data_IF_504464355217
#
_entry.id   IF_504464355217
#
_cell.length_a   1.000
_cell.length_b   1.000
_cell.length_c   1.000
_cell.angle_alpha   90.00
_cell.angle_beta   90.00
_cell.angle_gamma   90.00
#
_symmetry.space_group_name_H-M   'P 1'
#
loop_
_entity.id
_entity.type
_entity.pdbx_description
1 polymer ?
#
# COMPACT_ATOMS: atom_id res chain seq x y z
N UNK A 1 6.66 -27.56 -42.24
CA UNK A 1 6.17 -28.16 -41.01
C UNK A 1 4.93 -27.67 -40.60
N UNK A 2 3.72 -28.30 -41.03
CA UNK A 2 2.31 -28.54 -40.42
C UNK A 2 2.30 -28.89 -38.95
N UNK A 3 1.94 -28.24 -38.40
CA UNK A 3 1.15 -28.29 -36.57
C UNK A 3 0.00 -28.87 -36.33
N UNK A 4 -0.30 -30.06 -36.41
CA UNK A 4 -1.47 -31.27 -36.73
C UNK A 4 -2.74 -30.68 -35.51
N UNK A 5 -3.65 -30.43 -36.43
CA UNK A 5 -4.80 -29.60 -35.97
C UNK A 5 -4.96 -30.38 -34.14
N UNK A 6 -4.70 -31.23 -33.93
CA UNK A 6 -4.61 -32.24 -32.23
C UNK A 6 -3.61 -31.24 -31.86
N UNK A 7 -2.31 -30.90 -32.31
CA UNK A 7 -1.39 -30.04 -31.15
C UNK A 7 -1.90 -29.04 -30.95
N UNK A 8 -2.45 -28.06 -31.81
CA UNK A 8 -3.67 -26.75 -32.39
C UNK A 8 -4.19 -26.90 -31.18
N UNK A 9 -5.47 -27.34 -31.28
CA UNK A 9 -6.40 -28.37 -29.83
C UNK A 9 -5.77 -28.57 -28.60
N UNK A 10 -4.64 -29.21 -28.01
CA UNK A 10 -4.23 -29.39 -26.98
C UNK A 10 -3.33 -27.73 -26.56
N UNK A 11 -3.11 -27.53 -27.22
CA UNK A 11 -2.30 -25.68 -26.90
C UNK A 11 -3.71 -24.60 -26.21
N UNK A 12 -4.49 -24.72 -27.54
CA UNK A 12 -6.12 -24.35 -26.68
C UNK A 12 -6.62 -24.96 -25.82
N UNK A 13 -6.12 -25.91 -25.51
CA UNK A 13 -7.02 -26.71 -24.19
C UNK A 13 -5.91 -26.83 -23.00
N UNK A 14 -4.80 -26.56 -23.18
CA UNK A 14 -3.71 -26.03 -22.14
C UNK A 14 -4.48 -24.73 -21.65
N UNK A 15 -4.57 -23.18 -22.71
CA UNK A 15 -4.59 -21.94 -22.24
C UNK A 15 -6.12 -21.85 -21.76
N UNK A 16 -7.24 -23.33 -21.89
CA UNK A 16 -8.24 -23.02 -21.47
C UNK A 16 -8.60 -23.83 -20.03
N UNK A 17 -7.49 -24.39 -19.30
CA UNK A 17 -7.59 -24.85 -17.78
C UNK A 17 -7.75 -23.49 -16.80
N UNK A 18 -9.00 -24.04 -15.80
CA UNK A 18 -9.09 -22.85 -14.84
C UNK A 18 -8.36 -22.79 -14.02
N UNK A 19 -6.81 -23.62 -13.78
CA UNK A 19 -5.80 -23.24 -13.36
C UNK A 19 -5.08 -21.91 -13.29
N UNK A 20 -5.55 -21.29 -14.54
CA UNK A 20 -5.60 -19.02 -14.88
C UNK A 20 -6.45 -18.62 -13.82
N UNK A 21 -7.20 -19.01 -12.74
CA UNK A 21 -7.22 -17.84 -11.75
C UNK A 21 -5.75 -17.33 -11.39
N UNK A 22 -6.02 -16.06 -12.04
CA UNK A 22 -5.27 -15.34 -11.73
C UNK A 22 -5.11 -15.26 -10.29
N UNK A 23 -4.31 -15.80 -9.23
CA UNK A 23 -4.30 -15.34 -7.34
C UNK A 23 -3.37 -14.22 -7.37
N UNK A 24 -4.11 -13.01 -7.61
CA UNK A 24 -3.48 -11.58 -7.21
C UNK A 24 -2.20 -11.85 -6.21
N UNK A 25 -1.19 -11.69 -6.63
CA UNK A 25 -0.26 -12.03 -6.25
C UNK A 25 0.78 -10.82 -6.14
N UNK A 26 0.36 -10.20 -5.20
CA UNK A 26 1.41 -8.67 -5.13
C UNK A 26 2.85 -8.82 -5.39
N UNK A 27 3.32 -8.21 -6.46
CA UNK A 27 4.76 -8.51 -6.87
C UNK A 27 5.81 -7.85 -5.81
N UNK A 28 6.94 -8.50 -5.09
CA UNK A 28 7.60 -7.51 -4.76
C UNK A 28 7.99 -6.04 -5.26
N UNK A 29 8.36 -5.20 -4.65
CA UNK A 29 8.56 -3.72 -5.10
C UNK A 29 9.75 -3.85 -4.71
N UNK A 30 10.97 -3.47 -5.78
CA UNK A 30 12.28 -3.43 -5.60
C UNK A 30 13.36 -1.97 -5.85
N UNK A 31 13.67 -1.51 -4.84
CA UNK A 31 14.03 -1.91 -3.59
C UNK A 31 12.68 -1.88 -2.87
N UNK A 32 12.45 -2.68 -1.81
CA UNK A 32 11.12 -2.40 -0.48
C UNK A 32 10.83 -1.43 -0.38
N UNK A 33 9.57 -0.78 0.34
CA UNK A 33 9.53 0.49 0.40
C UNK A 33 9.87 0.91 1.78
N UNK A 34 9.98 -0.10 2.46
CA UNK A 34 10.45 -0.44 3.97
C UNK A 34 11.86 -0.15 4.49
N UNK A 35 12.26 -0.77 2.96
CA UNK A 35 14.26 -0.41 3.10
C UNK A 35 14.31 1.03 2.98
N UNK A 36 13.60 1.84 2.02
CA UNK A 36 13.83 3.16 1.43
C UNK A 36 13.47 3.75 2.52
N UNK A 37 12.41 3.49 3.21
CA UNK A 37 11.58 4.64 4.53
C UNK A 37 12.70 4.52 5.56
N UNK A 38 13.57 3.11 5.59
CA UNK A 38 14.31 3.25 6.56
C UNK A 38 15.72 4.27 5.92
N UNK A 39 16.04 4.48 5.09
CA UNK A 39 17.27 4.60 4.16
C UNK A 39 16.45 6.07 4.44
N UNK A 40 15.87 7.27 4.46
CA UNK A 40 15.35 8.41 4.66
C UNK A 40 15.31 8.50 6.35
N UNK A 41 15.47 7.96 7.15
CA UNK A 41 15.79 8.48 8.64
C UNK A 41 17.37 9.44 8.78
N UNK A 42 16.74 10.56 8.52
CA UNK A 42 17.80 11.79 9.17
C UNK A 42 18.13 11.63 10.27
N UNK A 43 17.67 11.60 11.41
CA UNK A 43 17.66 11.92 12.98
C UNK A 43 16.70 10.70 13.99
N UNK A 44 17.56 10.66 14.92
CA UNK A 44 16.89 9.35 15.85
C UNK A 44 15.75 9.80 16.31
N UNK A 45 14.43 9.79 16.36
CA UNK A 45 13.03 9.22 16.83
C UNK A 45 13.34 9.80 18.63
N UNK A 46 14.17 9.16 18.79
CA UNK A 46 14.64 9.41 20.59
C UNK A 46 14.62 11.07 20.97
N UNK A 47 15.49 11.96 19.43
CA UNK A 47 15.72 13.59 19.69
C UNK A 47 14.03 14.16 19.41
N UNK A 48 12.95 13.46 19.18
CA UNK A 48 11.65 13.93 18.67
C UNK A 48 10.77 13.30 19.94
N UNK A 49 11.18 12.62 20.84
CA UNK A 49 9.86 12.21 22.08
C UNK A 49 8.97 13.05 22.03
N UNK A 50 9.40 14.49 22.25
CA UNK A 50 8.06 15.66 22.67
C UNK A 50 7.20 15.70 21.45
N UNK A 51 7.68 15.54 20.40
CA UNK A 51 6.29 15.35 18.73
C UNK A 51 5.69 14.54 18.91
N UNK A 52 5.98 13.29 19.55
CA UNK A 52 5.33 12.22 19.55
C UNK A 52 3.78 12.25 19.38
N UNK A 53 2.63 11.70 19.09
CA UNK A 53 1.65 11.74 18.91
C UNK A 53 1.10 10.25 18.72
N UNK A 54 -0.17 9.71 19.25
CA UNK A 54 -0.42 8.62 18.84
C UNK A 54 -1.96 9.27 17.76
N UNK A 55 -1.41 8.49 16.62
CA UNK A 55 -1.97 8.74 15.99
C UNK A 55 -3.56 7.91 15.56
N UNK A 56 -4.21 7.41 16.49
CA UNK A 56 -5.45 6.25 16.71
C UNK A 56 -5.52 5.65 15.53
N UNK A 57 -4.25 4.74 15.04
CA UNK A 57 -4.68 3.58 14.15
C UNK A 57 -5.90 2.96 14.15
N UNK A 58 -6.83 3.02 12.99
CA UNK A 58 -8.26 2.61 13.11
C UNK A 58 -7.97 1.03 13.58
N UNK A 59 -8.79 1.00 14.29
CA UNK A 59 -8.87 -0.76 15.23
C UNK A 59 -9.49 -1.76 14.37
N UNK A 60 -10.83 -1.27 13.74
CA UNK A 60 -11.58 -1.56 12.69
C UNK A 60 -10.41 -2.54 11.32
N UNK A 61 -9.47 -2.11 11.50
CA UNK A 61 -8.17 -2.92 10.38
C UNK A 61 -7.30 -3.88 10.85
N UNK A 62 -7.00 -3.43 12.64
CA UNK A 62 -6.07 -4.34 13.59
C UNK A 62 -6.64 -5.88 13.07
N UNK A 63 -8.16 -6.04 13.04
CA UNK A 63 -8.38 -7.14 13.04
C UNK A 63 -8.85 -7.69 11.56
N UNK A 64 -7.63 -7.28 10.38
CA UNK A 64 -8.06 -7.93 8.80
C UNK A 64 -8.05 -9.53 8.76
N UNK A 65 -8.05 -10.04 10.10
CA UNK A 65 -8.58 -11.38 9.39
C UNK A 65 -10.01 -11.51 9.55
N UNK A 66 -10.72 -10.32 9.46
CA UNK A 66 -12.27 -10.46 8.62
C UNK A 66 -12.71 -10.28 7.56
N UNK A 67 -11.36 -9.40 6.80
CA UNK A 67 -11.61 -8.87 5.72
C UNK A 67 -11.60 -9.78 4.73
N UNK A 68 -12.68 -9.73 3.44
CA UNK A 68 -12.43 -10.73 2.42
C UNK A 68 -11.37 -9.94 1.35
N UNK A 69 -11.13 -10.96 0.58
CA UNK A 69 -10.03 -10.56 -0.28
C UNK A 69 -9.79 -9.56 -0.76
N UNK A 70 -11.35 -9.18 -0.97
CA UNK A 70 -11.83 -8.03 -1.90
C UNK A 70 -11.68 -6.33 -1.07
N UNK A 71 -12.04 -6.59 -0.36
CA UNK A 71 -11.78 -5.87 0.84
C UNK A 71 -10.57 -5.57 1.50
N UNK A 72 -9.69 -6.32 1.89
CA UNK A 72 -8.48 -6.29 1.82
C UNK A 72 -7.31 -5.62 0.78
N UNK A 73 -7.78 -5.97 -0.18
CA UNK A 73 -7.61 -5.62 -1.84
C UNK A 73 -7.58 -3.86 -1.86
N UNK A 74 -8.83 -3.20 -1.58
CA UNK A 74 -9.52 -1.91 -1.29
C UNK A 74 -8.48 -1.27 -0.43
N UNK A 75 -8.34 -1.87 0.92
CA UNK A 75 -7.53 -1.27 2.32
C UNK A 75 -6.27 -0.66 2.12
N UNK A 76 -5.46 -2.01 1.34
CA UNK A 76 -4.03 -2.09 1.06
C UNK A 76 -4.03 -0.81 -0.29
N UNK A 77 -4.73 -0.74 -1.09
CA UNK A 77 -4.99 0.47 -1.93
C UNK A 77 -5.41 1.64 -1.85
N UNK A 78 -6.08 1.83 -1.02
CA UNK A 78 -6.49 3.10 -0.38
C UNK A 78 -5.05 3.88 0.76
N UNK A 79 -4.35 2.37 1.39
CA UNK A 79 -3.37 2.49 2.36
C UNK A 79 -2.13 3.14 1.59
N UNK A 80 -1.41 2.71 0.37
CA UNK A 80 -0.71 2.82 -0.40
C UNK A 80 -0.98 4.32 -1.08
N UNK A 81 -2.27 4.65 -1.66
CA UNK A 81 -2.48 5.67 -2.43
C UNK A 81 -2.50 6.88 -0.95
N UNK A 82 -2.59 7.12 0.39
CA UNK A 82 -2.79 7.90 0.91
C UNK A 82 -1.27 8.27 1.80
N UNK A 83 -0.27 6.79 1.49
CA UNK A 83 1.01 7.19 1.74
C UNK A 83 1.65 7.95 0.23
N UNK A 84 1.66 7.55 -0.64
CA UNK A 84 2.11 7.91 -1.75
C UNK A 84 1.73 9.78 -2.22
N UNK A 85 -0.12 9.87 -1.28
CA UNK A 85 -0.34 11.73 -1.51
C UNK A 85 0.46 12.06 -0.24
N UNK A 86 1.06 11.47 0.46
CA UNK A 86 1.62 12.42 2.14
C UNK A 86 2.72 12.69 1.95
N UNK A 87 3.78 11.94 0.77
CA UNK A 87 5.07 11.90 0.67
C UNK A 87 5.27 12.91 -0.52
N UNK A 88 4.63 12.30 -1.86
CA UNK A 88 4.47 13.38 -2.86
C UNK A 88 4.47 15.18 -2.48
N UNK A 89 3.85 15.90 -1.47
CA UNK A 89 3.56 16.79 -0.80
C UNK A 89 4.93 17.53 -0.67
N UNK A 90 5.09 19.24 -0.90
CA UNK A 90 6.23 19.95 -1.24
C UNK A 90 7.25 19.77 0.33
N UNK A 91 6.58 19.62 1.41
CA UNK A 91 6.51 19.74 3.05
C UNK A 91 7.78 17.96 2.41
N UNK A 92 7.43 17.14 2.08
CA UNK A 92 8.40 16.10 2.02
C UNK A 92 9.71 16.05 1.33
N UNK A 93 9.77 16.87 0.50
CA UNK A 93 10.80 17.18 -0.76
C UNK A 93 11.67 18.02 -0.02
N UNK A 94 11.33 18.70 1.62
CA UNK A 94 12.21 19.47 2.00
C UNK A 94 12.71 18.47 3.62
N UNK A 95 12.01 17.81 3.55
CA UNK A 95 12.18 16.43 4.59
C UNK A 95 13.63 15.46 4.30
N UNK A 96 13.34 14.92 2.98
CA UNK A 96 14.30 13.93 2.71
C UNK A 96 14.98 13.90 1.96
N UNK A 97 15.88 13.18 1.15
CA UNK A 97 16.39 13.47 0.32
C UNK A 97 15.76 12.95 -1.01
N UNK A 98 16.47 13.38 -1.89
CA UNK A 98 15.80 13.41 -2.99
C UNK A 98 15.79 11.63 -3.67
N UNK A 99 16.73 11.14 -4.05
CA UNK A 99 16.84 10.20 -4.45
C UNK A 99 16.41 8.87 -3.48
N UNK A 100 16.11 8.53 -2.54
CA UNK A 100 15.36 7.92 -1.72
C UNK A 100 14.10 8.11 -1.81
N UNK A 101 13.64 9.48 -1.89
CA UNK A 101 12.00 9.67 -1.75
C UNK A 101 11.54 9.42 -3.04
N UNK A 102 12.25 9.54 -4.43
CA UNK A 102 12.11 9.16 -5.45
C UNK A 102 11.57 7.93 -5.62
N UNK A 103 12.61 6.72 -5.49
CA UNK A 103 12.69 5.42 -5.23
C UNK A 103 11.49 5.05 -4.21
N UNK A 104 11.39 5.35 -3.66
CA UNK A 104 9.99 5.71 -1.92
C UNK A 104 8.97 5.43 -3.37
N UNK A 105 8.75 7.00 -3.53
CA UNK A 105 7.28 7.28 -4.66
C UNK A 105 6.87 6.00 -5.81
N UNK A 106 8.35 5.76 -6.46
CA UNK A 106 7.98 4.83 -7.51
C UNK A 106 8.19 3.20 -6.87
N UNK A 107 8.58 2.67 -5.91
CA UNK A 107 8.51 1.49 -5.45
C UNK A 107 6.57 1.88 -5.03
N UNK A 108 6.11 2.63 -4.30
CA UNK A 108 4.43 2.75 -4.10
C UNK A 108 3.78 2.94 -5.04
N UNK A 109 3.92 3.67 -6.72
CA UNK A 109 3.39 4.22 -7.63
C UNK A 109 3.20 2.19 -8.05
N UNK A 110 4.52 1.60 -8.07
CA UNK A 110 4.03 0.03 -8.85
C UNK A 110 3.01 -0.87 -8.23
N UNK A 111 3.22 -0.67 -6.51
CA UNK A 111 2.24 -1.26 -6.10
C UNK A 111 0.57 -0.76 -6.17
N UNK A 112 0.21 0.32 -6.60
CA UNK A 112 -0.90 0.59 -6.78
C UNK A 112 -1.53 0.58 -8.36
N UNK A 113 -0.52 0.32 -9.12
CA UNK A 113 -0.48 -0.45 -9.95
C UNK A 113 -1.08 -2.15 -10.53
N UNK A 114 0.02 -2.42 -9.57
CA UNK A 114 -0.38 -3.79 -8.92
C UNK A 114 -1.75 -4.50 -8.54
N UNK A 115 -2.38 -3.42 -7.46
CA UNK A 115 -3.37 -3.54 -7.16
C UNK A 115 -4.87 -3.10 -8.08
N UNK A 116 -4.69 -2.34 -8.96
CA UNK A 116 -5.48 -1.76 -9.74
C UNK A 116 -5.83 -2.91 -10.87
N UNK A 117 -4.57 -3.25 -11.16
CA UNK A 117 -4.99 -4.36 -12.32
C UNK A 117 -5.71 -5.95 -11.87
N UNK A 118 -5.25 -6.18 -10.49
CA UNK A 118 -5.85 -6.71 -9.97
C UNK A 118 -7.34 -6.81 -9.61
N UNK A 119 -7.70 -5.75 -9.58
CA UNK A 119 -9.58 -5.33 -9.02
C UNK A 119 -10.30 -5.19 -10.87
N UNK A 120 -9.19 -5.24 -12.06
CA UNK A 120 -10.12 -5.01 -12.95
C UNK A 120 -10.37 -6.52 -13.57
N UNK A 121 -9.49 -7.08 -12.92
CA UNK A 121 -9.54 -8.51 -12.83
C UNK A 121 -10.81 -9.18 -12.50
N UNK A 122 -11.25 -8.83 -11.23
CA UNK A 122 -12.29 -9.12 -10.65
C UNK A 122 -13.71 -8.43 -11.08
N UNK A 123 -14.81 -8.97 -11.58
CA UNK A 123 -15.88 -9.05 -12.70
C UNK A 123 -16.99 -8.45 -12.13
N UNK A 124 -16.90 -7.82 -10.41
CA UNK A 124 -18.02 -6.99 -9.40
C UNK A 124 -17.23 -5.78 -8.87
N UNK A 125 -16.25 -5.34 -9.53
CA UNK A 125 -15.71 -4.02 -9.13
C UNK A 125 -16.41 -3.10 -8.19
N UNK A 126 -17.48 -2.84 -8.83
CA UNK A 126 -18.34 -1.58 -8.03
C UNK A 126 -19.25 -2.20 -6.56
N UNK A 127 -19.77 -3.58 -6.58
CA UNK A 127 -20.24 -4.23 -5.68
C UNK A 127 -18.91 -4.01 -4.31
N UNK A 128 -18.06 -4.47 -4.39
CA UNK A 128 -16.14 -4.81 -3.93
C UNK A 128 -16.15 -3.18 -3.31
N UNK A 129 -16.36 -1.93 -3.97
CA UNK A 129 -15.77 -1.07 -3.44
C UNK A 129 -17.31 -0.49 -2.56
N UNK A 130 -18.22 -0.80 -2.46
CA UNK A 130 -19.28 -0.45 -1.97
C UNK A 130 -19.18 -0.99 -0.24
N UNK A 131 -19.28 -2.60 -0.40
CA UNK A 131 -18.69 -2.99 0.68
C UNK A 131 -17.67 -2.81 1.58
N UNK A 132 -15.76 -2.33 1.01
CA UNK A 132 -15.32 -2.28 1.64
C UNK A 132 -15.11 -0.02 1.81
N UNK A 133 -16.48 0.88 1.45
CA UNK A 133 -16.36 2.00 1.84
C UNK A 133 -16.25 2.44 3.02
N UNK A 134 -15.70 1.43 4.23
CA UNK A 134 -16.25 2.15 5.00
C UNK A 134 -14.90 1.97 6.00
N UNK A 135 -14.18 1.19 5.62
CA UNK A 135 -13.06 0.91 5.88
C UNK A 135 -11.66 1.79 4.75
N UNK A 136 -11.83 1.98 4.25
CA UNK A 136 -11.20 2.73 3.16
C UNK A 136 -11.21 4.00 3.75
N UNK A 137 -12.46 4.68 4.27
CA UNK A 137 -13.00 5.81 4.72
C UNK A 137 -11.96 6.25 6.03
N UNK A 138 -12.27 4.97 6.63
CA UNK A 138 -11.29 5.03 8.03
C UNK A 138 -9.82 5.22 7.92
N UNK A 139 -9.20 4.57 6.75
CA UNK A 139 -7.70 4.83 6.52
C UNK A 139 -8.00 6.20 5.97
N UNK A 140 -8.78 6.68 5.35
CA UNK A 140 -8.71 8.14 4.78
C UNK A 140 -8.86 9.41 6.16
N UNK A 141 -9.51 9.00 6.70
CA UNK A 141 -9.39 10.07 8.29
C UNK A 141 -8.49 9.87 8.63
N UNK A 142 -7.78 8.47 9.19
CA UNK A 142 -6.69 8.72 9.23
C UNK A 142 -5.59 9.34 9.06
N UNK A 143 -5.49 9.20 8.10
CA UNK A 143 -3.98 10.20 6.83
C UNK A 143 -4.47 11.48 7.13
N UNK A 144 -5.63 11.34 7.17
CA UNK A 144 -6.48 13.41 7.71
C UNK A 144 -5.50 13.52 8.53
N UNK A 145 -5.50 12.91 9.70
CA UNK A 145 -5.34 12.82 11.17
C UNK A 145 -3.72 13.55 10.74
N UNK A 146 -2.40 12.42 10.58
CA UNK A 146 -1.90 12.81 10.41
C UNK A 146 -1.29 13.99 9.76
N UNK A 147 -2.00 14.63 8.38
CA UNK A 147 -1.83 16.08 7.54
C UNK A 147 -1.93 17.04 8.95
N UNK A 148 -3.03 17.13 9.76
CA UNK A 148 -3.29 17.82 10.65
C UNK A 148 -2.41 18.03 11.46
N UNK A 149 -1.50 17.07 11.92
CA UNK A 149 -0.54 16.91 13.19
C UNK A 149 0.81 17.44 12.36
N UNK A 150 1.30 17.35 10.71
CA UNK A 150 2.58 17.92 10.38
C UNK A 150 2.08 19.49 10.33
N UNK A 151 0.93 19.86 9.76
CA UNK A 151 0.32 21.44 9.84
C UNK A 151 0.46 22.00 11.21
N UNK A 152 0.19 21.61 12.11
CA UNK A 152 0.20 21.69 13.75
C UNK A 152 1.35 22.00 13.95
N UNK A 153 2.46 21.09 13.50
CA UNK A 153 3.86 20.73 13.85
C UNK A 153 4.93 21.77 12.41
N UNK A 154 4.53 22.57 11.58
CA UNK A 154 4.62 23.48 11.12
C UNK A 154 5.99 22.16 9.94
N UNK A 155 5.80 21.05 9.52
CA UNK A 155 6.52 20.52 8.74
C UNK A 155 7.78 20.38 9.45
N UNK A 156 7.94 20.18 10.60
CA UNK A 156 9.41 20.18 11.28
C UNK A 156 10.23 19.17 10.81
N UNK A 157 11.43 19.02 11.33
CA UNK A 157 11.76 17.59 10.57
C UNK A 157 11.76 16.13 11.70
N UNK A 158 10.93 16.83 13.02
CA UNK A 158 10.85 16.01 14.16
C UNK A 158 9.34 15.71 13.71
N UNK A 159 8.76 16.42 13.39
CA UNK A 159 7.41 16.06 12.95
C UNK A 159 7.52 14.55 11.78
N UNK A 160 7.68 15.03 10.74
CA UNK A 160 8.28 14.14 9.98
C UNK A 160 9.06 12.69 10.07
N UNK A 161 10.09 12.45 11.29
CA UNK A 161 10.89 11.75 11.77
C UNK A 161 9.77 10.94 12.62
N UNK A 162 8.35 11.61 13.04
CA UNK A 162 7.24 11.11 13.80
C UNK A 162 6.16 10.07 13.03
N UNK A 163 6.46 11.06 11.89
CA UNK A 163 5.19 10.74 10.49
C UNK A 163 5.88 9.19 9.74
N UNK A 164 7.38 9.27 9.46
CA UNK A 164 7.86 8.18 9.40
C UNK A 164 7.97 6.97 9.71
N UNK A 165 8.20 6.67 11.03
CA UNK A 165 8.13 5.53 12.04
C UNK A 165 6.38 5.38 11.84
N UNK A 166 5.14 6.53 12.22
CA UNK A 166 4.02 5.60 11.98
C UNK A 166 3.89 5.09 10.71
N UNK A 167 4.59 5.59 9.60
CA UNK A 167 4.47 5.20 8.04
C UNK A 167 4.80 3.88 8.11
N UNK A 168 5.65 3.51 8.64
CA UNK A 168 6.63 1.71 8.75
C UNK A 168 5.80 0.95 9.39
N UNK A 169 4.66 1.91 10.44
CA UNK A 169 3.85 0.88 10.98
C UNK A 169 2.47 0.51 10.40
N UNK A 170 1.87 1.59 9.36
CA UNK A 170 1.14 1.64 8.36
C UNK A 170 1.80 0.44 7.00
N UNK A 171 2.71 0.12 6.31
CA UNK A 171 3.71 -0.67 5.36
C UNK A 171 3.61 -2.35 6.41
N UNK A 172 3.89 -2.14 7.89
CA UNK A 172 3.67 -3.63 8.55
C UNK A 172 2.23 -4.52 8.52
N UNK A 173 1.11 -3.50 8.81
CA UNK A 173 -0.33 -3.89 8.52
C UNK A 173 -0.39 -3.93 7.15
N UNK A 174 0.20 -3.68 5.88
CA UNK A 174 -0.16 -3.97 4.55
C UNK A 174 0.81 -5.28 4.70
N UNK A 175 1.59 -5.32 4.45
CA UNK A 175 2.39 -6.48 4.84
C UNK A 175 2.21 -7.99 5.03
N UNK A 176 1.36 -7.52 6.73
CA UNK A 176 0.77 -8.88 7.12
C UNK A 176 -0.59 -8.73 6.27
N UNK A 177 -1.47 -7.84 5.73
CA UNK A 177 -2.87 -8.18 4.78
C UNK A 177 -2.63 -9.22 3.99
N UNK A 178 -0.93 -8.73 2.82
CA UNK A 178 -0.67 -9.25 1.80
C UNK A 178 -0.18 -10.78 2.21
N UNK A 179 0.27 -11.04 3.01
CA UNK A 179 0.55 -12.04 3.35
C UNK A 179 -0.69 -13.33 3.93
N UNK A 180 -2.13 -13.04 4.18
CA UNK A 180 -2.99 -13.24 4.34
C UNK A 180 -3.55 -13.93 3.10
N UNK A 181 -3.63 -12.90 2.37
CA UNK A 181 -4.51 -13.38 0.55
C UNK A 181 -3.47 -13.95 -0.57
N UNK A 182 -2.40 -14.74 -0.07
CA UNK A 182 -1.29 -15.30 -0.47
C UNK A 182 -1.43 -16.83 0.00
N UNK A 183 -2.62 -17.12 1.17
CA UNK A 183 -3.31 -18.35 1.70
C UNK A 183 -4.56 -19.02 1.67
#
# INVERSE_FOLDING_TARGET
MALSISVLLALVMLCSSPACSLDCTLRPSHPEPFVLLSQMERISILSCLKDRTDFSFPQMLVDGSKFEKTEATAVMHEMFQQIFNLFSQSGSLVAWDETPLDKFLAGLHQQLEDLETCLEEEKNVEQLLLGSENSRLAVKRYFHGIGLYLEKKKYSRCAWEVVRVEIRRCLFFVNELAGKLRK
#
